data_IF_491983312801
#
_entry.id   IF_491983312801
#
_cell.length_a   1.000
_cell.length_b   1.000
_cell.length_c   1.000
_cell.angle_alpha   90.00
_cell.angle_beta   90.00
_cell.angle_gamma   90.00
#
_symmetry.space_group_name_H-M   'P 1'
#
loop_
_entity.id
_entity.type
_entity.pdbx_description
1 polymer ?
#
# COMPACT_ATOMS: atom_id res chain seq x y z
N UNK A 1 47.25 -4.59 26.39
CA UNK A 1 46.02 -3.99 27.04
C UNK A 1 45.29 -3.77 25.78
N UNK A 2 44.11 -4.57 25.21
CA UNK A 2 43.86 -4.41 23.83
C UNK A 2 41.84 -4.14 25.13
N UNK A 3 41.45 -2.89 24.96
CA UNK A 3 40.06 -2.74 24.98
C UNK A 3 39.20 -4.18 24.16
N UNK A 4 39.25 -4.98 25.19
CA UNK A 4 37.76 -5.31 24.72
C UNK A 4 36.25 -4.26 24.58
N UNK A 5 35.92 -4.12 23.58
CA UNK A 5 34.73 -3.44 23.57
C UNK A 5 33.53 -4.03 24.05
N UNK A 6 33.45 -3.97 24.95
CA UNK A 6 32.29 -4.91 25.34
C UNK A 6 31.26 -4.65 24.35
N UNK A 7 30.61 -5.68 23.50
CA UNK A 7 29.27 -5.94 23.17
C UNK A 7 28.63 -6.35 23.63
N UNK A 8 28.25 -5.23 24.37
CA UNK A 8 26.51 -5.35 25.27
C UNK A 8 25.59 -5.70 23.82
N UNK A 9 25.88 -6.93 23.67
CA UNK A 9 24.30 -7.02 22.32
C UNK A 9 23.21 -6.00 23.18
N UNK A 10 22.61 -5.16 23.24
CA UNK A 10 21.38 -4.47 22.99
C UNK A 10 20.53 -5.54 23.05
N UNK A 11 19.61 -6.48 24.27
CA UNK A 11 18.87 -7.21 24.08
C UNK A 11 17.53 -6.57 23.26
N UNK A 12 17.11 -7.29 22.29
CA UNK A 12 15.99 -6.78 21.50
C UNK A 12 14.65 -6.52 22.41
N UNK A 13 14.39 -5.24 22.31
CA UNK A 13 13.19 -4.99 23.00
C UNK A 13 11.52 -5.41 22.18
N UNK A 14 10.37 -5.84 23.19
CA UNK A 14 9.47 -5.93 22.05
C UNK A 14 8.86 -4.94 21.37
N UNK A 15 9.45 -3.24 21.36
CA UNK A 15 9.41 -2.65 21.04
C UNK A 15 10.05 -2.48 19.52
N UNK A 16 11.07 -3.27 19.68
CA UNK A 16 11.93 -3.60 18.17
C UNK A 16 11.49 -4.22 17.49
N UNK A 17 10.65 -5.11 17.59
CA UNK A 17 9.71 -5.90 16.98
C UNK A 17 8.50 -5.59 16.47
N UNK A 18 7.91 -4.66 17.28
CA UNK A 18 6.93 -3.79 16.86
C UNK A 18 7.32 -2.66 15.61
N UNK A 19 7.89 -2.12 15.73
CA UNK A 19 8.89 -1.13 14.93
C UNK A 19 9.08 -2.37 13.25
N UNK A 20 9.49 -3.72 13.63
CA UNK A 20 9.39 -4.44 12.36
C UNK A 20 8.08 -4.70 11.35
N UNK A 21 6.65 -4.97 12.26
CA UNK A 21 5.80 -4.87 11.50
C UNK A 21 5.30 -3.57 11.10
N UNK A 22 6.17 -1.96 11.09
CA UNK A 22 5.54 -1.09 10.41
C UNK A 22 4.05 -0.65 10.74
N UNK A 23 3.69 -0.39 11.81
CA UNK A 23 2.20 -0.38 12.36
C UNK A 23 1.61 0.63 11.62
N UNK A 24 2.14 1.94 11.34
CA UNK A 24 1.54 3.01 10.44
C UNK A 24 1.08 2.87 9.36
N UNK A 25 1.84 1.17 8.72
CA UNK A 25 2.07 0.84 7.25
C UNK A 25 0.53 0.15 7.24
N UNK A 26 0.53 -0.93 8.24
CA UNK A 26 -0.58 -2.16 8.11
C UNK A 26 -1.79 -1.20 8.73
N UNK A 27 -1.56 -0.23 9.73
CA UNK A 27 -3.08 0.59 10.07
C UNK A 27 -3.77 0.69 8.89
N UNK A 28 -2.95 1.46 7.82
CA UNK A 28 -3.72 2.06 6.61
C UNK A 28 -3.82 1.04 5.52
N UNK A 29 -3.57 0.51 5.71
CA UNK A 29 -4.09 -1.32 5.03
C UNK A 29 -4.84 -1.86 5.26
N UNK A 30 -5.12 -1.85 6.70
CA UNK A 30 -6.41 -2.49 7.76
C UNK A 30 -7.62 -1.69 6.98
N UNK A 31 -7.22 -0.03 7.17
CA UNK A 31 -8.47 0.78 6.95
C UNK A 31 -8.87 0.75 5.55
N UNK A 32 -7.95 -0.04 4.43
CA UNK A 32 -8.32 -0.01 3.16
C UNK A 32 -9.20 -1.34 2.88
N UNK A 33 -8.69 -2.45 3.84
CA UNK A 33 -9.53 -3.47 4.21
C UNK A 33 -10.62 -3.39 4.70
N UNK A 34 -11.10 -2.46 5.50
CA UNK A 34 -12.47 -2.44 6.25
C UNK A 34 -13.25 -1.95 5.29
N UNK A 35 -13.13 -1.03 4.43
CA UNK A 35 -13.84 -0.03 3.03
C UNK A 35 -14.10 -1.40 2.42
N UNK A 36 -13.57 -2.36 1.86
CA UNK A 36 -13.13 -4.05 1.59
C UNK A 36 -14.29 -4.21 2.10
N UNK A 37 -13.96 -4.75 3.32
CA UNK A 37 -15.04 -5.74 4.46
C UNK A 37 -16.92 -5.19 4.29
N UNK A 38 -16.87 -3.49 4.49
CA UNK A 38 -17.97 -3.27 4.61
C UNK A 38 -19.00 -2.87 3.11
N UNK A 39 -18.29 -2.22 2.42
CA UNK A 39 -18.95 -2.63 0.88
C UNK A 39 -19.18 -4.24 0.55
N UNK A 40 -18.36 -4.92 0.49
CA UNK A 40 -18.90 -6.59 0.56
C UNK A 40 -20.00 -7.08 0.84
N UNK A 41 -20.86 -6.35 2.00
CA UNK A 41 -22.33 -6.55 2.59
C UNK A 41 -23.02 -5.61 3.18
N UNK A 42 -24.09 -5.26 2.58
CA UNK A 42 -25.30 -4.47 3.20
C UNK A 42 -26.03 -4.48 4.66
N UNK A 43 -25.59 -5.58 5.00
CA UNK A 43 -26.34 -6.21 6.18
C UNK A 43 -25.42 -5.96 7.50
N UNK A 44 -24.18 -5.70 7.31
CA UNK A 44 -23.03 -5.78 8.34
C UNK A 44 -22.02 -6.91 8.05
N UNK A 45 -20.72 -6.28 8.91
CA UNK A 45 -19.71 -7.16 8.75
C UNK A 45 -19.95 -8.13 10.04
N UNK A 46 -19.49 -9.46 10.48
CA UNK A 46 -19.99 -10.21 11.14
C UNK A 46 -18.55 -9.79 11.76
N UNK A 47 -19.09 -9.74 13.30
CA UNK A 47 -17.74 -8.82 14.51
C UNK A 47 -16.91 -9.91 14.41
N UNK A 48 -16.88 -11.63 14.23
CA UNK A 48 -15.71 -12.65 14.39
C UNK A 48 -14.75 -12.04 12.19
N UNK A 49 -15.40 -12.21 11.75
CA UNK A 49 -14.35 -11.93 10.61
C UNK A 49 -14.22 -10.34 10.70
N UNK A 50 -15.04 -9.36 11.05
CA UNK A 50 -14.05 -7.88 10.93
C UNK A 50 -13.07 -8.14 12.29
N UNK A 51 -13.20 -8.50 13.42
CA UNK A 51 -12.08 -8.52 14.62
C UNK A 51 -10.41 -9.47 13.90
N UNK A 52 -11.30 -10.27 13.76
CA UNK A 52 -9.95 -11.73 13.70
C UNK A 52 -9.67 -11.93 11.86
N UNK A 53 -10.35 -11.58 10.95
CA UNK A 53 -10.01 -11.43 9.60
C UNK A 53 -9.14 -10.01 9.70
N UNK A 54 -9.19 -8.96 10.05
CA UNK A 54 -8.17 -7.67 9.71
C UNK A 54 -7.08 -8.05 10.74
N UNK A 55 -7.11 -8.81 11.87
CA UNK A 55 -6.23 -9.67 12.74
C UNK A 55 -4.88 -10.15 11.73
N UNK A 56 -5.75 -11.00 10.87
CA UNK A 56 -5.03 -12.40 10.24
C UNK A 56 -4.28 -11.43 9.35
N UNK A 57 -5.06 -10.28 8.56
CA UNK A 57 -3.91 -9.35 7.27
C UNK A 57 -3.25 -8.92 7.99
N UNK A 58 -3.19 -7.91 9.14
CA UNK A 58 -2.20 -7.68 9.82
C UNK A 58 -1.26 -8.26 10.17
N UNK A 59 -1.11 -9.30 10.78
CA UNK A 59 -0.10 -9.86 10.99
C UNK A 59 1.14 -10.45 10.29
N UNK A 60 0.04 -10.90 8.87
CA UNK A 60 0.52 -11.32 7.33
C UNK A 60 1.47 -10.27 7.46
N UNK A 61 0.86 -8.88 7.10
CA UNK A 61 1.23 -7.78 6.58
C UNK A 61 2.54 -7.43 7.25
N UNK A 62 2.26 -7.55 8.64
CA UNK A 62 3.83 -7.22 9.45
C UNK A 62 5.00 -8.00 9.54
N UNK A 63 4.22 -9.44 9.08
CA UNK A 63 5.23 -10.52 8.65
C UNK A 63 6.30 -10.22 7.61
N UNK A 64 5.27 -9.31 6.38
CA UNK A 64 6.21 -9.14 5.01
C UNK A 64 6.85 -7.87 5.23
N UNK A 65 6.18 -6.88 6.32
CA UNK A 65 7.50 -6.10 6.75
C UNK A 65 8.58 -6.34 7.46
N UNK A 66 8.51 -7.02 8.33
CA UNK A 66 9.59 -7.93 9.09
C UNK A 66 10.54 -7.88 8.20
N UNK A 67 10.52 -9.30 7.29
CA UNK A 67 10.91 -10.08 5.62
C UNK A 67 11.76 -8.60 4.68
N UNK A 68 10.62 -7.78 4.93
CA UNK A 68 11.70 -6.35 3.70
C UNK A 68 12.36 -5.53 4.79
N UNK A 69 12.37 -5.62 6.47
CA UNK A 69 13.52 -5.04 7.24
C UNK A 69 15.09 -6.06 7.06
N UNK A 70 14.53 -7.35 6.66
CA UNK A 70 16.00 -8.59 6.62
C UNK A 70 16.57 -8.11 5.37
N UNK A 71 15.92 -7.96 4.28
CA UNK A 71 16.19 -7.52 2.87
C UNK A 71 16.99 -6.88 2.60
N UNK A 72 16.34 -5.41 3.23
CA UNK A 72 16.67 -3.96 3.09
C UNK A 72 18.24 -4.12 4.13
N UNK A 73 18.41 -4.47 5.10
CA UNK A 73 19.55 -4.34 6.15
C UNK A 73 20.74 -3.63 6.08
N UNK A 74 21.17 -4.12 4.40
CA UNK A 74 22.51 -3.41 4.38
C UNK A 74 22.86 -2.04 3.74
N UNK A 75 21.54 -1.80 3.25
CA UNK A 75 21.06 -0.17 2.79
C UNK A 75 20.32 0.50 3.84
N UNK A 76 19.43 -0.19 4.58
CA UNK A 76 19.03 0.94 5.82
C UNK A 76 20.18 1.19 6.39
N UNK A 77 21.26 0.55 7.06
CA UNK A 77 22.38 0.74 7.40
C UNK A 77 23.15 2.07 6.78
N UNK A 78 23.46 2.48 5.86
CA UNK A 78 23.62 3.25 4.99
C UNK A 78 22.49 4.73 4.98
N UNK A 79 21.58 4.67 4.87
CA UNK A 79 20.13 5.59 4.57
C UNK A 79 19.80 6.50 5.99
N UNK A 80 20.81 7.89 6.01
CA UNK A 80 20.08 8.81 7.62
C UNK A 80 18.52 8.43 7.52
N UNK A 81 17.83 8.04 6.90
CA UNK A 81 16.71 8.19 7.26
C UNK A 81 16.28 6.53 8.59
N UNK A 82 16.86 5.47 7.79
CA UNK A 82 16.46 4.27 8.36
C UNK A 82 17.68 3.19 8.70
N UNK A 83 19.06 4.17 9.21
CA UNK A 83 20.21 3.76 9.84
C UNK A 83 19.80 3.35 11.35
N UNK A 84 18.43 3.41 12.15
CA UNK A 84 18.35 3.52 13.30
C UNK A 84 17.25 1.99 13.50
N UNK A 85 16.90 1.88 12.47
CA UNK A 85 16.06 0.60 12.66
C UNK A 85 16.64 -0.66 13.08
N UNK A 86 16.06 -1.57 14.14
CA UNK A 86 16.38 -2.32 15.38
C UNK A 86 17.14 -3.59 14.22
N UNK A 87 17.35 -3.59 13.10
CA UNK A 87 18.07 -4.95 11.91
C UNK A 87 19.15 -3.84 11.45
N UNK A 88 19.19 -2.36 11.38
CA UNK A 88 20.26 -1.21 10.71
C UNK A 88 21.23 -1.87 11.84
N UNK A 89 20.85 -0.95 12.99
CA UNK A 89 21.58 -1.46 14.38
C UNK A 89 22.33 -2.54 14.97
N UNK A 90 21.70 -3.50 14.36
CA UNK A 90 22.40 -4.87 14.84
C UNK A 90 21.71 -5.06 16.41
N UNK A 91 20.29 -4.58 16.62
CA UNK A 91 19.54 -4.97 17.97
C UNK A 91 18.72 -6.06 18.27
N UNK A 92 18.60 -6.30 16.71
CA UNK A 92 17.53 -7.44 16.30
C UNK A 92 18.47 -8.33 15.23
N UNK A 93 18.70 -10.04 15.49
CA UNK A 93 19.66 -10.67 14.76
C UNK A 93 18.49 -10.90 13.64
N UNK A 94 18.79 -10.92 12.24
CA UNK A 94 18.70 -11.52 11.25
C UNK A 94 17.07 -12.67 11.07
N UNK A 95 18.18 -13.70 12.05
CA UNK A 95 17.41 -15.06 12.38
C UNK A 95 16.25 -14.91 12.74
N UNK A 96 16.56 -14.12 14.05
CA UNK A 96 15.30 -13.57 15.05
C UNK A 96 13.94 -13.07 14.43
N UNK A 97 14.43 -12.11 13.20
CA UNK A 97 13.35 -11.37 12.58
C UNK A 97 12.88 -12.25 11.67
N UNK A 98 13.29 -13.03 11.03
CA UNK A 98 12.64 -14.61 10.07
C UNK A 98 11.68 -15.25 11.08
N UNK A 99 12.08 -15.65 12.07
CA UNK A 99 11.27 -16.39 12.73
C UNK A 99 10.16 -15.86 13.31
N UNK A 100 10.03 -14.53 13.74
CA UNK A 100 9.18 -13.70 14.55
C UNK A 100 8.18 -13.35 12.67
N UNK A 101 8.58 -13.12 11.56
CA UNK A 101 7.89 -12.95 10.30
C UNK A 101 7.06 -14.40 10.06
N UNK A 102 7.94 -15.56 10.49
CA UNK A 102 7.22 -17.19 10.15
C UNK A 102 6.25 -17.00 11.46
N UNK A 103 6.59 -16.81 12.04
CA UNK A 103 5.27 -17.05 13.16
C UNK A 103 4.19 -15.66 13.25
N UNK A 104 4.42 -14.60 12.75
CA UNK A 104 3.54 -13.86 12.63
C UNK A 104 2.60 -14.50 11.03
N UNK A 105 3.17 -14.71 10.01
CA UNK A 105 2.72 -15.14 9.38
C UNK A 105 1.80 -16.84 9.05
N UNK A 106 2.23 -17.58 9.98
CA UNK A 106 1.48 -18.74 10.53
C UNK A 106 0.44 -18.66 11.49
N UNK A 107 0.13 -17.14 12.57
CA UNK A 107 -0.48 -17.13 13.19
C UNK A 107 -2.39 -16.34 12.33
N UNK A 108 -1.35 -15.59 11.51
CA UNK A 108 -2.44 -14.71 10.43
C UNK A 108 -3.04 -15.74 9.86
N UNK A 109 -2.32 -16.68 9.23
CA UNK A 109 -3.21 -17.81 8.71
C UNK A 109 -3.79 -18.68 8.93
N UNK A 110 -3.95 -19.16 10.22
CA UNK A 110 -4.73 -19.80 11.00
C UNK A 110 -5.86 -19.20 11.62
N UNK A 111 -5.58 -17.66 11.88
CA UNK A 111 -6.93 -16.62 12.26
C UNK A 111 -7.75 -16.68 10.98
N UNK A 112 -7.05 -16.44 9.23
CA UNK A 112 -8.25 -16.04 8.55
C UNK A 112 -9.00 -17.79 8.14
N UNK A 113 -7.96 -18.66 8.21
CA UNK A 113 -8.51 -20.18 7.92
C UNK A 113 -9.62 -20.55 8.76
N UNK A 114 -9.44 -19.94 10.18
CA UNK A 114 -10.31 -20.12 11.60
C UNK A 114 -11.92 -19.63 10.69
N UNK A 115 -11.48 -18.12 10.74
CA UNK A 115 -12.47 -17.40 11.30
C UNK A 115 -13.20 -16.36 10.32
N UNK A 116 -12.59 -17.02 9.32
CA UNK A 116 -12.79 -16.21 8.19
C UNK A 116 -12.93 -17.44 6.48
N UNK A 117 -12.32 -17.38 5.83
CA UNK A 117 -11.98 -18.66 4.65
C UNK A 117 -11.00 -18.57 4.25
N UNK A 118 -10.82 -20.08 3.44
CA UNK A 118 -9.22 -20.71 2.72
C UNK A 118 -8.99 -19.42 1.55
N UNK A 119 -9.97 -18.70 0.90
CA UNK A 119 -9.46 -18.13 -0.36
C UNK A 119 -8.50 -16.57 0.67
N UNK A 120 -9.67 -15.90 1.31
CA UNK A 120 -9.32 -15.07 2.41
C UNK A 120 -7.86 -15.27 2.38
N UNK A 121 -7.37 -16.43 3.46
CA UNK A 121 -5.91 -16.65 3.65
C UNK A 121 -4.69 -16.60 2.54
N UNK A 122 -5.21 -17.59 1.33
CA UNK A 122 -4.15 -17.93 0.40
C UNK A 122 -4.01 -16.88 -0.29
N UNK A 123 -5.11 -15.84 -0.59
CA UNK A 123 -4.79 -14.46 -0.88
C UNK A 123 -4.18 -13.54 -0.76
N UNK A 124 -4.11 -13.83 1.01
CA UNK A 124 -2.81 -12.83 2.23
C UNK A 124 -1.65 -13.51 1.92
N UNK A 125 -1.24 -14.86 1.60
CA UNK A 125 -0.22 -15.17 1.70
C UNK A 125 0.35 -15.16 0.91
N UNK A 126 -0.13 -14.96 -0.43
CA UNK A 126 0.29 -14.53 -2.12
C UNK A 126 0.74 -13.10 -1.87
N UNK A 127 -0.22 -11.82 -1.22
CA UNK A 127 0.15 -10.68 -1.56
C UNK A 127 1.50 -10.67 -0.09
N UNK A 128 1.35 -11.10 1.11
CA UNK A 128 2.49 -11.17 1.79
C UNK A 128 4.08 -11.73 1.04
N UNK A 129 3.65 -13.21 0.42
CA UNK A 129 4.79 -13.45 -0.78
C UNK A 129 5.51 -12.70 -2.12
N UNK A 130 4.42 -11.88 -2.55
CA UNK A 130 4.62 -11.12 -3.74
C UNK A 130 5.22 -9.53 -3.64
N UNK A 131 4.79 -9.31 -1.86
CA UNK A 131 5.65 -8.22 -1.12
C UNK A 131 7.12 -8.42 -1.06
N UNK A 132 7.46 -9.21 0.13
CA UNK A 132 8.00 -9.83 0.38
C UNK A 132 9.42 -10.40 -0.21
N UNK A 133 9.19 -11.53 -1.33
CA UNK A 133 9.89 -12.04 -2.06
C UNK A 133 10.56 -11.30 -3.39
N UNK A 134 8.86 -10.91 -4.23
CA UNK A 134 8.90 -10.50 -5.66
C UNK A 134 9.36 -9.08 -5.32
N UNK A 135 8.40 -7.87 -4.64
CA UNK A 135 9.17 -6.45 -4.51
C UNK A 135 10.26 -6.43 -4.33
N UNK A 136 10.09 -6.67 -2.85
CA UNK A 136 11.42 -6.52 -2.08
C UNK A 136 12.73 -6.35 -2.45
N UNK A 137 13.01 -8.28 -2.70
CA UNK A 137 13.85 -9.11 -3.18
C UNK A 137 14.23 -8.60 -4.42
N UNK A 138 13.56 -8.46 -5.42
CA UNK A 138 13.76 -8.08 -7.30
C UNK A 138 13.62 -7.06 -7.53
N UNK A 139 12.02 -6.64 -7.99
CA UNK A 139 11.49 -5.72 -8.16
C UNK A 139 11.97 -3.98 -8.03
N UNK A 140 12.16 -4.01 -6.57
CA UNK A 140 12.69 -2.59 -5.73
C UNK A 140 13.74 -2.15 -6.72
N UNK A 141 14.70 -3.24 -7.55
CA UNK A 141 15.98 -3.10 -7.95
C UNK A 141 16.26 -3.54 -9.20
N UNK A 142 15.97 -3.77 -9.95
CA UNK A 142 15.28 -4.23 -11.23
C UNK A 142 14.56 -3.79 -12.07
N UNK A 143 13.93 -2.64 -11.84
CA UNK A 143 12.92 -1.62 -13.01
C UNK A 143 12.38 -0.14 -12.27
N UNK A 144 12.50 0.43 -13.22
CA UNK A 144 11.98 1.90 -12.63
C UNK A 144 10.16 2.00 -12.71
N UNK A 145 9.85 0.50 -13.12
CA UNK A 145 8.48 0.38 -13.19
C UNK A 145 8.11 -0.56 -11.65
N UNK A 146 8.88 -0.30 -10.78
CA UNK A 146 9.01 -0.97 -9.49
C UNK A 146 7.88 -0.39 -8.56
N UNK A 147 7.43 0.50 -8.64
CA UNK A 147 6.31 1.14 -8.12
C UNK A 147 4.74 0.85 -8.41
N UNK A 148 5.35 0.36 -9.69
CA UNK A 148 3.79 0.10 -10.51
C UNK A 148 3.65 -1.38 -10.21
N UNK A 149 4.45 -2.08 -10.52
CA UNK A 149 4.14 -3.52 -10.31
C UNK A 149 4.39 -4.29 -8.82
N UNK A 150 4.96 -3.31 -7.88
CA UNK A 150 4.86 -3.84 -6.31
C UNK A 150 3.67 -2.54 -6.00
N UNK A 151 3.15 -2.13 -6.70
CA UNK A 151 1.34 -1.50 -6.24
C UNK A 151 0.41 -2.17 -6.11
N UNK A 152 0.89 -3.24 -6.76
CA UNK A 152 -0.34 -4.66 -7.04
C UNK A 152 -0.72 -5.38 -5.04
N UNK A 153 0.16 -5.37 -4.98
CA UNK A 153 0.45 -5.88 -3.18
C UNK A 153 0.33 -5.18 -2.58
N UNK A 154 0.38 -3.51 -2.61
CA UNK A 154 -0.29 -2.41 -1.87
C UNK A 154 -1.65 -2.29 -2.13
N UNK A 155 -2.41 -2.46 -2.96
CA UNK A 155 -3.93 -2.39 -3.76
C UNK A 155 -4.29 -3.69 -3.16
N UNK A 156 -4.24 -4.50 -2.97
CA UNK A 156 -4.70 -5.39 -2.42
C UNK A 156 -6.10 -5.54 -1.29
N UNK A 157 -5.47 -5.10 0.21
CA UNK A 157 -6.45 -4.77 1.12
C UNK A 157 -7.51 -4.72 1.25
N UNK A 158 -8.12 -3.70 0.22
CA UNK A 158 -9.90 -3.97 -0.21
C UNK A 158 -10.25 -5.37 -0.42
N UNK A 159 -9.50 -5.98 -1.58
CA UNK A 159 -9.91 -7.16 -2.13
C UNK A 159 -9.99 -8.48 -0.87
N UNK A 160 -8.54 -8.24 -0.05
CA UNK A 160 -9.00 -9.44 1.00
C UNK A 160 -9.59 -9.21 2.39
N UNK A 161 -9.98 -7.97 2.60
CA UNK A 161 -11.57 -7.54 3.42
C UNK A 161 -12.84 -8.25 2.79
N UNK A 162 -12.94 -7.89 1.07
CA UNK A 162 -14.27 -8.26 0.62
C UNK A 162 -14.15 -9.45 0.69
N UNK A 163 -13.22 -10.35 0.47
CA UNK A 163 -13.09 -11.86 0.28
C UNK A 163 -13.42 -12.44 1.72
N UNK A 164 -12.27 -11.84 2.70
CA UNK A 164 -12.61 -12.38 4.38
C UNK A 164 -14.24 -12.05 4.45
N UNK A 165 -15.26 -11.85 4.35
CA UNK A 165 -16.43 -11.19 4.49
C UNK A 165 -17.39 -12.33 3.04
N UNK A 166 -17.20 -12.27 2.09
CA UNK A 166 -17.72 -13.13 1.23
C UNK A 166 -17.15 -14.50 0.41
N UNK A 167 -15.92 -14.79 0.58
CA UNK A 167 -15.69 -16.20 0.51
C UNK A 167 -15.25 -15.92 -0.86
N UNK A 168 -15.37 -14.86 -1.88
CA UNK A 168 -15.44 -14.35 -3.55
C UNK A 168 -14.29 -13.50 -3.98
N UNK A 169 -14.31 -13.96 -5.35
CA UNK A 169 -13.57 -13.11 -6.30
C UNK A 169 -14.42 -12.45 -7.12
N UNK A 170 -15.26 -11.06 -6.92
CA UNK A 170 -15.83 -11.16 -7.73
C UNK A 170 -15.54 -9.52 -9.14
N UNK A 171 -15.94 -8.79 -9.61
CA UNK A 171 -15.68 -7.61 -9.99
C UNK A 171 -15.57 -6.39 -9.55
N UNK A 172 -16.46 -6.21 -8.38
CA UNK A 172 -16.55 -5.33 -7.29
C UNK A 172 -14.86 -5.12 -6.63
N UNK A 173 -14.12 -6.03 -5.87
CA UNK A 173 -13.00 -5.83 -5.16
C UNK A 173 -12.25 -5.88 -5.86
N UNK A 174 -12.12 -6.42 -7.31
CA UNK A 174 -11.15 -5.86 -7.97
C UNK A 174 -10.66 -4.88 -8.40
N UNK A 175 -12.48 -3.83 -8.92
CA UNK A 175 -11.88 -2.46 -9.60
C UNK A 175 -11.71 -1.56 -8.51
N UNK A 176 -11.61 -2.62 -7.08
CA UNK A 176 -11.28 -1.40 -5.93
C UNK A 176 -9.37 -1.36 -6.02
N UNK A 177 -9.31 -2.88 -6.15
CA UNK A 177 -7.44 -3.27 -6.64
C UNK A 177 -7.00 -2.18 -7.60
N UNK A 178 -7.80 -2.35 -9.08
CA UNK A 178 -7.58 -1.75 -9.98
C UNK A 178 -7.49 0.03 -9.64
N UNK A 179 -8.26 0.54 -8.87
CA UNK A 179 -8.23 1.93 -8.35
C UNK A 179 -7.47 2.09 -7.68
N UNK A 180 -6.64 1.44 -6.58
CA UNK A 180 -5.53 1.80 -5.91
C UNK A 180 -4.44 1.75 -6.78
N UNK A 181 -4.55 0.98 -7.38
CA UNK A 181 -3.33 0.13 -8.58
C UNK A 181 -3.26 1.55 -10.03
N UNK A 182 -4.03 1.75 -10.42
CA UNK A 182 -4.54 3.32 -11.40
C UNK A 182 -3.55 4.15 -9.93
N UNK A 183 -3.90 4.39 -9.02
CA UNK A 183 -3.54 5.96 -8.46
C UNK A 183 -2.10 5.86 -7.92
N UNK A 184 -1.68 4.69 -7.81
CA UNK A 184 -0.13 4.57 -6.86
C UNK A 184 0.51 5.33 -8.13
N UNK A 185 0.58 4.82 -9.29
CA UNK A 185 1.97 5.64 -10.44
C UNK A 185 1.92 7.26 -10.44
N UNK A 186 0.36 8.15 -10.01
CA UNK A 186 0.49 9.43 -10.45
C UNK A 186 0.64 9.98 -8.91
N UNK A 187 0.53 9.03 -7.75
CA UNK A 187 0.70 9.62 -6.65
C UNK A 187 2.21 9.66 -6.37
N UNK A 188 2.83 8.27 -6.58
CA UNK A 188 4.20 8.58 -6.06
C UNK A 188 5.02 8.86 -6.85
N UNK A 189 4.62 9.08 -8.33
CA UNK A 189 6.06 9.57 -9.01
C UNK A 189 5.63 11.08 -9.24
N UNK A 190 4.73 11.87 -8.48
CA UNK A 190 4.62 13.30 -8.03
C UNK A 190 5.83 13.78 -7.27
N UNK A 191 5.73 12.42 -6.09
CA UNK A 191 6.73 12.74 -4.73
C UNK A 191 8.07 12.78 -5.26
N UNK A 192 8.08 11.62 -6.19
CA UNK A 192 9.40 11.17 -6.76
C UNK A 192 10.19 11.99 -6.92
N UNK A 193 9.64 13.12 -8.39
CA UNK A 193 10.27 13.99 -9.13
C UNK A 193 9.98 15.81 -7.88
N UNK A 194 9.58 15.82 -6.74
CA UNK A 194 10.10 16.65 -5.83
C UNK A 194 10.77 15.98 -5.16
N UNK A 195 11.28 14.87 -5.05
CA UNK A 195 12.39 14.12 -4.11
C UNK A 195 13.50 13.67 -4.89
N UNK A 196 13.26 13.92 -6.33
CA UNK A 196 14.59 13.13 -7.29
C UNK A 196 15.96 13.16 -7.31
N UNK A 197 16.72 14.32 -6.13
CA UNK A 197 17.89 14.28 -6.01
C UNK A 197 18.35 13.45 -4.69
N UNK A 198 17.10 12.70 -3.98
CA UNK A 198 17.33 12.15 -2.57
C UNK A 198 17.30 10.62 -3.40
N UNK A 199 16.79 10.29 -4.09
CA UNK A 199 16.56 9.25 -5.02
C UNK A 199 17.84 8.96 -5.68
N UNK A 200 17.81 10.05 -6.08
CA UNK A 200 19.16 10.14 -7.03
C UNK A 200 20.70 9.56 -6.37
N UNK A 201 20.26 9.64 -4.99
CA UNK A 201 22.11 9.62 -4.06
C UNK A 201 21.88 8.24 -3.61
N UNK A 202 20.78 7.40 -4.20
CA UNK A 202 20.69 6.14 -3.05
C UNK A 202 20.84 5.33 -4.31
N UNK A 203 21.06 5.44 -5.78
CA UNK A 203 20.81 4.84 -6.56
C UNK A 203 19.33 3.83 -6.99
N UNK A 204 18.35 4.09 -6.33
CA UNK A 204 17.17 3.43 -6.76
C UNK A 204 16.65 4.15 -8.25
N UNK A 205 16.15 3.44 -8.92
CA UNK A 205 16.29 3.66 -10.30
C UNK A 205 14.46 4.59 -10.59
N UNK A 206 14.45 5.37 -9.98
CA UNK A 206 13.06 5.93 -10.11
C UNK A 206 12.44 6.41 -11.15
N UNK A 207 11.37 6.43 -11.86
CA UNK A 207 11.62 6.88 -13.40
C UNK A 207 11.67 8.37 -13.41
N UNK A 208 11.74 9.57 -12.49
CA UNK A 208 12.09 10.34 -13.08
C UNK A 208 14.05 10.82 -12.98
N UNK A 209 14.73 9.54 -12.10
CA UNK A 209 16.25 9.56 -12.08
C UNK A 209 16.38 9.22 -13.87
N UNK A 210 15.37 7.89 -14.02
CA UNK A 210 16.39 7.12 -15.15
C UNK A 210 15.73 7.64 -16.36
N UNK A 211 14.62 8.39 -16.57
CA UNK A 211 13.98 9.17 -17.72
C UNK A 211 13.37 10.12 -17.52
N UNK A 212 13.97 11.17 -16.83
CA UNK A 212 13.87 12.63 -16.29
C UNK A 212 12.20 12.66 -16.47
N UNK A 213 12.42 13.92 -16.08
CA UNK A 213 11.00 14.89 -15.28
C UNK A 213 9.62 14.77 -16.13
N UNK A 214 10.14 15.03 -17.36
CA UNK A 214 9.43 15.48 -18.93
C UNK A 214 8.55 13.73 -18.85
N UNK A 215 8.81 13.03 -19.01
CA UNK A 215 8.73 11.51 -19.31
C UNK A 215 7.98 11.09 -18.22
N UNK A 216 8.43 11.48 -16.82
CA UNK A 216 7.54 11.30 -15.89
C UNK A 216 6.51 12.02 -15.67
N UNK A 217 6.84 13.22 -15.88
CA UNK A 217 5.17 13.83 -16.12
C UNK A 217 3.99 13.75 -17.06
N UNK A 218 4.49 13.10 -18.38
CA UNK A 218 3.22 12.81 -19.07
C UNK A 218 2.73 11.32 -18.62
N UNK A 219 3.53 10.17 -17.93
CA UNK A 219 2.99 9.61 -17.81
C UNK A 219 1.89 9.70 -16.34
N UNK A 220 2.59 10.49 -15.24
CA UNK A 220 1.42 10.84 -14.60
C UNK A 220 0.07 11.38 -14.87
N UNK A 221 0.19 12.31 -16.30
CA UNK A 221 -0.81 12.70 -16.87
C UNK A 221 -1.78 11.24 -17.05
N UNK A 222 -1.25 10.19 -17.77
CA UNK A 222 -2.19 9.54 -18.33
C UNK A 222 -2.35 8.29 -17.88
N UNK A 223 -1.80 7.84 -16.38
CA UNK A 223 -2.14 7.25 -15.49
C UNK A 223 -3.71 8.25 -15.02
N UNK A 224 -3.31 9.17 -14.65
CA UNK A 224 -4.26 10.29 -13.63
C UNK A 224 -5.66 9.62 -14.92
N UNK A 225 -5.42 10.22 -16.06
CA UNK A 225 -6.75 10.10 -17.24
C UNK A 225 -7.23 8.60 -17.05
N UNK A 226 -6.44 7.56 -17.20
CA UNK A 226 -6.94 5.72 -16.57
C UNK A 226 -7.81 6.02 -15.27
N UNK A 227 -6.73 6.54 -14.51
CA UNK A 227 -7.51 6.35 -12.98
C UNK A 227 -9.07 7.11 -13.36
N UNK A 228 -9.44 8.11 -13.66
CA UNK A 228 -10.32 8.87 -13.88
C UNK A 228 -11.49 7.77 -14.38
N UNK A 229 -11.34 7.57 -15.51
CA UNK A 229 -11.79 6.01 -16.19
C UNK A 229 -12.58 4.88 -15.43
N UNK A 230 -11.04 4.82 -14.52
CA UNK A 230 -11.48 3.42 -13.58
C UNK A 230 -11.65 3.80 -12.59
N UNK A 231 -12.08 4.89 -12.01
CA UNK A 231 -13.26 5.72 -11.33
C UNK A 231 -14.11 6.07 -11.42
N UNK A 232 -14.71 5.81 -12.69
CA UNK A 232 -16.32 5.72 -13.22
C UNK A 232 -17.03 4.10 -13.27
N UNK A 233 -15.93 3.28 -13.56
CA UNK A 233 -16.39 2.32 -13.43
C UNK A 233 -17.61 1.49 -13.03
N UNK A 234 -16.94 1.95 -10.91
CA UNK A 234 -17.88 1.18 -10.48
C UNK A 234 -19.23 2.01 -10.05
N UNK A 235 -19.84 2.84 -10.51
CA UNK A 235 -21.24 3.54 -11.16
C UNK A 235 -21.39 2.58 -12.42
N UNK A 236 -20.69 2.53 -13.68
CA UNK A 236 -20.84 1.64 -14.97
C UNK A 236 -21.15 0.20 -14.16
N UNK A 237 -20.69 -0.78 -13.78
CA UNK A 237 -21.44 -2.04 -13.43
C UNK A 237 -22.08 -2.06 -12.00
N UNK A 238 -22.92 -0.73 -11.92
CA UNK A 238 -24.06 -0.85 -10.80
C UNK A 238 -23.56 -1.27 -9.54
N UNK A 239 -22.59 -1.46 -8.97
CA UNK A 239 -21.68 -1.59 -7.62
C UNK A 239 -22.06 0.01 -6.84
N UNK A 240 -22.35 0.98 -7.31
CA UNK A 240 -22.72 2.29 -6.99
C UNK A 240 -23.61 2.84 -7.48
N UNK A 241 -23.98 4.13 -6.86
CA UNK A 241 -25.00 5.18 -7.61
C UNK A 241 -24.15 6.65 -7.74
N UNK A 242 -25.28 7.69 -8.06
CA UNK A 242 -24.96 8.81 -8.63
C UNK A 242 -23.81 9.53 -7.88
N UNK A 243 -24.57 9.33 -6.26
CA UNK A 243 -23.51 10.32 -5.72
C UNK A 243 -22.23 9.68 -5.65
N UNK A 244 -21.85 9.03 -5.36
CA UNK A 244 -20.37 8.47 -5.62
C UNK A 244 -20.07 8.76 -7.23
N UNK A 245 -20.90 8.73 -8.64
CA UNK A 245 -20.36 8.97 -9.80
C UNK A 245 -20.01 10.33 -9.80
N UNK A 246 -20.80 11.41 -8.96
CA UNK A 246 -20.13 12.96 -8.94
C UNK A 246 -19.05 13.50 -8.21
N UNK A 247 -18.78 12.26 -6.90
CA UNK A 247 -18.04 12.79 -6.61
C UNK A 247 -16.56 12.26 -7.10
N UNK A 248 -17.05 11.09 -8.17
CA UNK A 248 -15.82 10.13 -8.92
C UNK A 248 -15.08 11.08 -9.86
N UNK A 249 -16.56 11.88 -10.65
CA UNK A 249 -15.84 13.03 -11.42
C UNK A 249 -15.41 14.28 -11.26
N UNK A 250 -15.84 14.84 -10.08
CA UNK A 250 -15.59 15.85 -9.29
C UNK A 250 -14.26 15.90 -8.86
N UNK A 251 -13.67 14.95 -8.10
CA UNK A 251 -12.45 14.82 -7.89
C UNK A 251 -11.28 14.23 -8.47
N UNK A 252 -11.91 13.52 -9.55
CA UNK A 252 -11.01 13.03 -11.09
C UNK A 252 -10.80 14.61 -11.85
N UNK A 253 -11.67 14.72 -12.08
CA UNK A 253 -11.50 16.29 -12.52
C UNK A 253 -10.01 17.17 -12.25
N UNK A 254 -10.55 17.50 -10.70
CA UNK A 254 -9.77 18.35 -9.97
C UNK A 254 -8.39 17.34 -9.96
N UNK A 255 -8.13 15.95 -9.95
CA UNK A 255 -6.69 15.30 -9.55
C UNK A 255 -6.04 15.61 -11.22
N UNK A 256 -7.14 15.59 -12.86
CA UNK A 256 -6.50 16.17 -13.53
C UNK A 256 -6.00 17.14 -14.21
N UNK A 257 -6.59 18.12 -13.58
CA UNK A 257 -6.15 19.84 -13.35
C UNK A 257 -4.57 19.53 -12.75
N UNK A 258 -4.74 18.74 -11.54
CA UNK A 258 -2.96 19.32 -11.11
C UNK A 258 -2.37 18.59 -11.96
N UNK A 259 -2.58 17.47 -12.11
CA UNK A 259 -1.98 16.72 -13.52
C UNK A 259 -1.73 17.17 -14.61
N UNK A 260 -2.50 18.11 -15.13
CA UNK A 260 -2.09 19.28 -16.26
C UNK A 260 -1.44 20.05 -16.18
N UNK A 261 -1.33 20.75 -14.76
CA UNK A 261 -0.61 21.58 -13.79
C UNK A 261 0.63 21.32 -13.46
N UNK A 262 0.87 19.99 -13.25
CA UNK A 262 2.35 19.87 -13.35
C UNK A 262 3.18 19.19 -14.40
N UNK A 263 2.25 18.76 -15.32
CA UNK A 263 2.78 19.01 -16.88
C UNK A 263 2.97 19.83 -17.89
N UNK A 264 2.78 21.26 -17.55
CA UNK A 264 3.24 22.33 -18.50
C UNK A 264 3.60 23.13 -17.66
N UNK A 265 3.40 23.10 -15.98
CA UNK A 265 4.27 23.88 -15.53
C UNK A 265 5.78 23.30 -14.95
N UNK A 266 6.84 24.38 -14.54
CA UNK A 266 8.27 23.92 -13.92
C UNK A 266 7.91 24.54 -12.21
N UNK A 267 6.70 24.91 -11.81
CA UNK A 267 6.35 25.60 -10.59
C UNK A 267 6.94 24.60 -9.38
N UNK A 268 8.01 25.03 -9.02
CA UNK A 268 8.80 23.66 -7.34
C UNK A 268 7.67 23.26 -6.86
N UNK A 269 6.37 23.57 -6.43
CA UNK A 269 5.34 23.13 -5.52
C UNK A 269 4.20 22.56 -6.50
N UNK A 270 4.25 22.40 -7.29
CA UNK A 270 3.42 21.30 -8.22
C UNK A 270 3.11 19.97 -7.80
N UNK A 271 4.52 19.25 -7.94
CA UNK A 271 4.55 17.99 -7.50
C UNK A 271 4.11 17.78 -6.43
N UNK A 272 4.53 18.50 -5.44
CA UNK A 272 3.95 18.03 -4.15
C UNK A 272 2.43 18.79 -3.61
N UNK A 273 1.85 19.69 -4.61
CA UNK A 273 0.35 20.45 -4.22
C UNK A 273 -0.15 18.46 -5.08
N UNK A 274 0.11 17.81 -6.32
CA UNK A 274 -0.33 16.95 -6.81
C UNK A 274 -0.13 15.97 -6.19
N UNK A 275 0.88 15.47 -5.19
CA UNK A 275 0.86 13.98 -3.90
C UNK A 275 0.17 14.47 -2.89
N UNK A 276 -0.50 16.05 -2.42
CA UNK A 276 -1.19 15.71 -1.11
C UNK A 276 -2.43 15.76 -1.60
N UNK A 277 -2.83 16.15 -2.70
CA UNK A 277 -4.62 15.97 -3.37
C UNK A 277 -4.59 14.38 -3.75
N UNK A 278 -3.42 13.65 -3.95
CA UNK A 278 -4.20 12.76 -4.16
C UNK A 278 -4.42 11.69 -3.32
N UNK A 279 -3.49 11.72 -2.10
CA UNK A 279 -3.65 11.25 -0.74
C UNK A 279 -5.24 11.57 -0.41
N UNK A 280 -6.00 12.83 -0.75
CA UNK A 280 -7.53 13.30 -0.07
C UNK A 280 -8.07 13.09 -1.21
N UNK A 281 -7.55 12.35 -2.46
CA UNK A 281 -8.70 12.11 -3.30
C UNK A 281 -9.08 10.62 -3.31
N UNK A 282 -7.81 9.74 -3.11
CA UNK A 282 -8.48 8.44 -2.52
C UNK A 282 -9.19 8.05 -1.07
N UNK A 283 -8.83 8.63 -0.10
CA UNK A 283 -9.42 8.75 0.95
C UNK A 283 -10.96 9.41 0.80
N UNK A 284 -11.46 10.80 -0.18
CA UNK A 284 -12.56 11.46 -0.56
C UNK A 284 -13.29 10.10 -1.41
N UNK A 285 -12.62 9.29 -1.91
CA UNK A 285 -13.13 8.50 -3.31
C UNK A 285 -13.84 7.28 -2.95
N UNK A 286 -13.40 6.63 -1.48
CA UNK A 286 -13.56 5.29 -1.02
C UNK A 286 -14.69 6.01 0.38
N UNK A 287 -14.67 7.22 0.91
CA UNK A 287 -15.70 7.45 1.40
C UNK A 287 -17.11 7.87 0.97
N UNK A 288 -17.34 8.13 -0.64
CA UNK A 288 -17.97 8.36 -1.50
C UNK A 288 -18.83 7.12 -1.72
N UNK A 289 -17.75 5.90 -2.12
CA UNK A 289 -18.51 4.59 -2.07
C UNK A 289 -19.07 3.93 -1.11
N UNK A 290 -18.54 4.09 0.38
CA UNK A 290 -19.06 3.76 1.72
C UNK A 290 -20.29 4.80 1.87
N UNK A 291 -20.70 5.71 1.70
CA UNK A 291 -21.66 6.56 1.93
C UNK A 291 -22.60 6.39 0.97
N UNK A 292 -22.75 6.13 -0.25
CA UNK A 292 -23.71 5.73 -1.61
C UNK A 292 -23.91 4.26 -1.09
N UNK A 293 -23.11 3.50 -0.63
CA UNK A 293 -23.26 1.58 -0.60
C UNK A 293 -24.54 1.89 0.98
N UNK A 294 -24.29 2.61 1.78
CA UNK A 294 -25.27 2.63 3.13
C UNK A 294 -26.30 3.59 2.79
N UNK A 295 -26.26 4.73 2.37
CA UNK A 295 -27.14 6.09 1.33
C UNK A 295 -28.12 5.77 0.52
N UNK A 296 -28.76 4.75 0.14
CA UNK A 296 -29.11 4.34 -1.73
C UNK A 296 -30.09 5.43 -1.75
N UNK A 297 -29.24 6.39 -2.12
CA UNK A 297 -29.74 7.48 -3.06
C UNK A 297 -30.73 6.88 -4.35
N UNK A 298 -31.97 6.57 -4.02
CA UNK A 298 -32.31 6.58 -5.59
C UNK A 298 -32.93 7.21 -6.18
N UNK A 299 -32.24 7.63 -7.45
CA UNK A 299 -32.85 8.63 -8.17
C UNK A 299 -33.18 7.56 -9.24
#
# INVERSE_FOLDING_TARGET
MATLLSERGAQASWRDYLELTKPKVVLLMLITSLVGMFLATRAGVPWTVLLFGNLGIALCAGGAAAINHVVDRRIDSVMARTHKRPLAEGRVAPGAALLFALLLAVAGMSLLLTFTNALAAWLTLASLVGYAVVYTGFLKRATPQNIVIGGLAGAAPPLLGWVAVTGQITAEPLLLVLIIFAWTPPHFWALAIHRKDEYAKVNVPMLPVTHGEHYTKVHILLYTVMLLAVSVMPFAIHMSGVLYLAAAVLLGARFLFWAVVLYRDSRPHAAIKTFKFSIWYLFALFIALLVDHYLPLTF
#
